data_IF_234049305394
#
_entry.id   IF_234049305394
#
_cell.length_a   1.000
_cell.length_b   1.000
_cell.length_c   1.000
_cell.angle_alpha   90.00
_cell.angle_beta   90.00
_cell.angle_gamma   90.00
#
_symmetry.space_group_name_H-M   'P 1'
#
loop_
_entity.id
_entity.type
_entity.pdbx_description
1 polymer ?
#
# COMPACT_ATOMS: atom_id res chain seq x y z
N UNK A 1 6.52 40.94 -7.91
CA UNK A 1 7.88 41.30 -7.83
C UNK A 1 8.68 40.52 -8.60
N UNK A 2 9.14 41.48 -9.69
CA UNK A 2 9.96 40.93 -10.86
C UNK A 2 11.06 40.33 -11.16
N UNK A 3 10.33 38.99 -11.61
CA UNK A 3 11.51 38.01 -12.10
C UNK A 3 11.83 38.40 -12.87
N UNK A 4 13.44 39.23 -12.34
CA UNK A 4 14.93 39.68 -13.17
C UNK A 4 15.10 38.51 -14.11
N UNK A 5 15.19 37.64 -14.66
CA UNK A 5 15.52 36.55 -15.15
C UNK A 5 16.89 36.91 -15.41
N UNK A 6 17.94 36.47 -14.92
CA UNK A 6 18.70 36.52 -15.18
C UNK A 6 19.28 36.74 -17.15
N UNK A 7 19.47 38.34 -17.48
CA UNK A 7 19.92 38.62 -18.66
C UNK A 7 21.04 37.76 -19.36
N UNK A 8 20.19 36.56 -19.95
CA UNK A 8 21.32 35.55 -20.09
C UNK A 8 21.96 35.92 -21.71
N UNK A 9 21.38 36.73 -22.32
CA UNK A 9 22.03 37.74 -23.48
C UNK A 9 22.76 38.62 -23.33
N UNK A 10 23.34 39.54 -22.34
CA UNK A 10 24.47 39.88 -22.17
C UNK A 10 25.64 38.97 -21.68
N UNK A 11 25.19 37.90 -20.91
CA UNK A 11 26.37 36.89 -20.67
C UNK A 11 27.01 36.24 -22.17
N UNK A 12 25.84 35.87 -23.09
CA UNK A 12 26.03 35.24 -24.53
C UNK A 12 26.65 36.29 -25.48
N UNK A 13 26.44 37.71 -25.49
CA UNK A 13 27.11 38.94 -25.97
C UNK A 13 28.61 39.21 -25.27
N UNK A 14 29.22 39.01 -24.44
CA UNK A 14 30.71 39.12 -23.94
C UNK A 14 31.29 38.22 -24.40
N UNK A 15 30.49 36.79 -24.82
CA UNK A 15 31.31 35.41 -24.92
C UNK A 15 31.70 35.15 -26.26
N UNK A 16 30.34 36.04 -27.37
CA UNK A 16 30.73 36.03 -28.76
C UNK A 16 31.58 37.30 -28.76
N UNK A 17 31.60 38.11 -28.10
CA UNK A 17 32.67 39.04 -28.40
C UNK A 17 34.14 38.95 -28.13
N UNK A 18 34.38 37.77 -27.02
CA UNK A 18 35.58 37.48 -26.87
C UNK A 18 35.95 36.09 -27.72
N UNK A 19 35.42 35.83 -28.26
CA UNK A 19 35.43 34.99 -29.40
C UNK A 19 35.57 35.64 -30.85
N UNK A 20 35.11 36.56 -30.79
CA UNK A 20 35.39 37.62 -32.06
C UNK A 20 36.87 38.22 -31.78
N UNK A 21 37.40 38.43 -30.88
CA UNK A 21 38.31 39.32 -30.57
C UNK A 21 39.40 37.98 -30.83
N UNK A 22 39.46 37.02 -29.94
CA UNK A 22 40.18 35.72 -30.31
C UNK A 22 40.91 35.37 -31.77
N UNK A 23 39.34 35.05 -32.56
CA UNK A 23 39.26 34.86 -34.13
C UNK A 23 40.21 36.15 -34.52
N UNK A 24 39.86 37.09 -34.57
CA UNK A 24 40.93 37.97 -35.18
C UNK A 24 42.53 38.19 -34.51
N UNK A 25 42.82 37.31 -33.57
CA UNK A 25 44.08 36.85 -33.29
C UNK A 25 44.49 36.06 -34.40
N UNK A 26 43.89 34.96 -34.52
CA UNK A 26 44.43 34.14 -35.23
C UNK A 26 44.41 33.98 -36.70
N UNK A 27 44.05 35.02 -37.32
CA UNK A 27 44.05 35.40 -39.07
C UNK A 27 45.08 36.00 -39.34
N UNK A 28 46.23 36.35 -38.12
CA UNK A 28 47.60 36.85 -38.33
C UNK A 28 48.78 36.24 -38.45
N UNK A 29 49.82 36.18 -39.28
CA UNK A 29 50.75 35.49 -38.84
C UNK A 29 51.34 36.07 -37.86
N UNK A 30 52.29 34.90 -37.31
CA UNK A 30 52.51 35.25 -35.41
C UNK A 30 54.03 36.10 -35.40
N UNK A 31 53.80 37.02 -34.44
CA UNK A 31 54.59 37.61 -33.83
C UNK A 31 54.31 37.24 -31.96
N UNK A 32 55.61 37.48 -31.59
CA UNK A 32 54.46 37.44 -29.58
C UNK A 32 54.28 38.53 -29.05
N UNK A 33 53.22 39.20 -28.39
CA UNK A 33 52.76 39.20 -27.83
C UNK A 33 53.33 40.58 -27.23
N UNK A 34 51.58 41.46 -27.35
CA UNK A 34 51.67 42.47 -26.50
C UNK A 34 49.69 41.98 -25.85
N UNK A 35 49.68 41.41 -24.74
CA UNK A 35 48.40 40.90 -24.16
C UNK A 35 48.10 42.19 -23.41
N UNK A 36 47.15 43.03 -24.18
CA UNK A 36 46.61 43.99 -23.61
C UNK A 36 45.95 43.90 -22.23
N UNK A 37 46.89 43.56 -21.19
CA UNK A 37 46.70 42.61 -19.56
C UNK A 37 45.66 43.95 -18.81
N UNK A 38 45.05 44.89 -19.52
CA UNK A 38 44.44 46.52 -19.13
C UNK A 38 43.26 45.64 -19.59
N UNK A 39 42.40 45.33 -20.69
CA UNK A 39 41.50 45.05 -21.65
C UNK A 39 41.01 43.48 -20.60
N UNK A 40 41.97 42.33 -20.52
CA UNK A 40 41.78 41.52 -19.85
C UNK A 40 41.46 41.44 -18.33
N UNK A 41 42.37 42.75 -17.50
CA UNK A 41 41.51 42.86 -16.01
C UNK A 41 40.33 43.39 -16.20
N UNK A 42 39.95 44.45 -16.82
CA UNK A 42 38.58 45.02 -17.17
C UNK A 42 37.43 43.86 -17.26
N UNK A 43 37.85 42.76 -18.36
CA UNK A 43 36.72 41.98 -18.93
C UNK A 43 36.49 41.09 -17.19
N UNK A 44 38.14 40.35 -16.37
CA UNK A 44 37.96 39.58 -15.28
C UNK A 44 36.93 40.35 -14.42
N UNK A 45 37.45 41.38 -14.12
CA UNK A 45 36.21 42.51 -13.13
C UNK A 45 34.87 42.22 -13.17
N UNK A 46 34.50 42.25 -14.66
CA UNK A 46 32.95 42.35 -14.76
C UNK A 46 32.76 40.79 -14.59
N UNK A 47 33.25 39.74 -15.25
CA UNK A 47 32.98 38.62 -14.76
C UNK A 47 33.22 38.10 -13.14
N UNK A 48 33.98 38.64 -12.39
CA UNK A 48 34.19 38.25 -11.33
C UNK A 48 32.51 39.16 -10.68
N UNK A 49 31.88 40.66 -10.93
CA UNK A 49 30.91 40.79 -10.28
C UNK A 49 29.73 40.57 -10.60
N UNK A 50 29.80 39.58 -11.55
CA UNK A 50 28.60 39.06 -12.25
C UNK A 50 28.43 37.71 -11.10
N UNK A 51 29.36 36.95 -11.18
CA UNK A 51 29.46 35.76 -10.21
C UNK A 51 29.38 35.43 -9.03
N UNK A 52 30.13 37.43 -8.41
CA UNK A 52 28.95 37.50 -7.02
C UNK A 52 28.18 37.79 -6.88
N UNK A 53 27.69 38.52 -7.88
CA UNK A 53 25.66 38.82 -7.84
C UNK A 53 25.09 37.30 -8.16
N UNK A 54 25.26 36.42 -9.12
CA UNK A 54 24.92 35.45 -9.08
C UNK A 54 25.16 34.25 -7.63
N UNK A 55 26.48 34.29 -7.25
CA UNK A 55 26.35 33.53 -5.68
C UNK A 55 26.02 34.11 -4.89
N UNK A 56 24.50 35.36 -4.65
CA UNK A 56 23.67 35.74 -4.08
C UNK A 56 22.45 35.26 -4.20
N UNK A 57 22.93 33.59 -3.15
CA UNK A 57 21.59 32.54 -3.43
C UNK A 57 20.57 33.29 -2.43
N UNK A 58 18.97 33.27 -3.32
CA UNK A 58 18.14 33.79 -3.57
C UNK A 58 18.09 32.56 -2.40
N UNK A 59 17.59 32.78 -1.38
CA UNK A 59 17.67 31.43 -0.30
C UNK A 59 15.72 31.62 -0.68
N UNK A 60 15.13 30.85 -1.12
CA UNK A 60 13.52 30.47 -1.17
C UNK A 60 12.56 29.90 -0.02
N UNK A 61 12.25 30.13 1.24
CA UNK A 61 11.57 29.61 1.74
C UNK A 61 10.44 29.50 1.33
N UNK A 62 9.69 28.02 1.52
CA UNK A 62 8.59 28.01 1.41
C UNK A 62 7.38 28.22 3.12
N UNK A 63 6.83 29.06 2.81
CA UNK A 63 6.18 28.80 4.17
C UNK A 63 4.76 28.44 3.84
N UNK A 64 4.21 27.56 4.62
CA UNK A 64 2.91 27.38 4.40
C UNK A 64 2.20 27.77 5.48
N UNK A 65 1.09 28.51 5.35
CA UNK A 65 0.41 29.51 6.44
C UNK A 65 -1.21 29.07 6.39
N UNK A 66 -1.72 27.67 7.16
CA UNK A 66 -3.28 27.72 6.95
C UNK A 66 -3.81 28.58 8.26
N UNK A 67 -4.29 29.39 8.07
CA UNK A 67 -5.52 30.47 8.22
C UNK A 67 -6.44 29.74 9.00
N UNK A 68 -6.39 29.08 10.28
CA UNK A 68 -8.14 28.71 10.51
C UNK A 68 -8.99 30.33 10.90
N UNK A 69 -10.01 30.69 10.32
CA UNK A 69 -10.50 31.66 10.18
C UNK A 69 -11.52 32.14 10.97
N UNK A 70 -12.19 30.39 11.73
CA UNK A 70 -12.89 30.82 13.37
C UNK A 70 -12.69 29.68 13.86
N UNK A 71 -12.79 30.19 15.26
CA UNK A 71 -12.54 29.41 16.53
C UNK A 71 -13.35 28.16 16.51
N UNK A 72 -14.75 28.06 16.30
CA UNK A 72 -15.97 27.58 16.39
C UNK A 72 -15.71 25.74 14.97
N UNK A 73 -15.03 26.05 14.29
CA UNK A 73 -14.82 25.41 13.40
C UNK A 73 -13.43 24.75 13.52
N UNK A 74 -12.52 25.29 14.07
CA UNK A 74 -11.22 24.72 15.26
C UNK A 74 -11.70 23.49 15.92
N UNK A 75 -12.45 24.07 16.57
CA UNK A 75 -13.25 23.27 17.71
C UNK A 75 -13.60 22.19 17.44
N UNK A 76 -15.05 22.29 16.59
CA UNK A 76 -15.28 21.25 15.64
C UNK A 76 -14.26 20.36 15.03
N UNK A 77 -13.12 20.22 14.23
CA UNK A 77 -12.45 19.96 13.88
C UNK A 77 -11.67 18.82 14.98
N UNK A 78 -11.61 19.33 15.71
CA UNK A 78 -10.97 18.63 17.13
C UNK A 78 -11.89 17.86 17.20
N UNK A 79 -12.70 18.23 18.10
CA UNK A 79 -14.11 17.13 18.19
C UNK A 79 -14.34 16.18 17.22
N UNK A 80 -13.92 16.14 15.68
CA UNK A 80 -14.48 15.24 15.10
C UNK A 80 -13.13 14.22 15.47
N UNK A 81 -11.87 15.06 14.87
CA UNK A 81 -10.84 14.02 15.39
C UNK A 81 -10.64 13.37 16.41
N UNK A 82 -11.50 13.73 17.76
CA UNK A 82 -11.23 13.21 18.63
C UNK A 82 -12.58 11.81 18.86
N UNK A 83 -13.51 11.86 18.30
CA UNK A 83 -14.68 10.88 17.80
C UNK A 83 -13.99 9.84 16.55
N UNK A 84 -13.15 10.11 15.75
CA UNK A 84 -12.54 9.28 14.74
C UNK A 84 -11.35 8.48 15.98
N UNK A 85 -10.81 9.06 16.73
CA UNK A 85 -9.97 8.22 17.30
C UNK A 85 -10.58 7.33 18.75
N UNK A 86 -11.70 7.75 19.08
CA UNK A 86 -12.83 6.99 19.93
C UNK A 86 -12.71 5.87 19.38
N UNK A 87 -13.64 6.02 17.97
CA UNK A 87 -14.44 4.81 17.68
C UNK A 87 -13.35 3.86 16.73
N UNK A 88 -11.98 4.57 16.42
CA UNK A 88 -10.53 3.45 15.80
C UNK A 88 -10.01 2.69 17.13
N UNK A 89 -9.98 3.54 17.96
CA UNK A 89 -9.93 2.41 19.17
C UNK A 89 -10.93 1.58 19.86
N UNK A 90 -12.05 1.96 19.42
CA UNK A 90 -13.60 0.92 19.24
C UNK A 90 -13.15 -0.42 18.94
N UNK A 91 -12.91 0.06 17.75
CA UNK A 91 -12.93 -1.08 16.21
C UNK A 91 -11.70 -1.80 16.91
N UNK A 92 -10.23 -1.18 17.19
CA UNK A 92 -9.41 -1.97 17.48
C UNK A 92 -9.38 -2.80 18.63
N UNK A 93 -9.93 -2.62 19.77
CA UNK A 93 -10.40 -3.56 20.55
C UNK A 93 -11.03 -4.67 20.06
N UNK A 94 -12.20 -4.44 19.49
CA UNK A 94 -13.20 -5.58 18.61
C UNK A 94 -12.35 -6.18 17.85
N UNK A 95 -11.31 -5.98 16.90
CA UNK A 95 -10.74 -6.58 15.80
C UNK A 95 -10.03 -7.84 17.18
N UNK A 96 -9.52 -7.67 18.21
CA UNK A 96 -8.67 -8.45 19.22
C UNK A 96 -9.99 -9.53 19.34
N UNK A 97 -10.98 -9.32 20.06
CA UNK A 97 -12.34 -10.09 20.74
C UNK A 97 -12.91 -10.95 19.38
N UNK A 98 -12.87 -10.57 17.99
CA UNK A 98 -13.26 -10.89 16.90
C UNK A 98 -12.63 -11.80 16.38
N UNK A 99 -10.79 -12.02 16.32
CA UNK A 99 -10.05 -13.03 15.66
C UNK A 99 -10.30 -13.89 16.86
N UNK A 100 -10.03 -13.65 18.42
CA UNK A 100 -10.32 -14.96 19.39
C UNK A 100 -11.04 -15.60 19.04
N UNK A 101 -12.72 -15.28 18.94
CA UNK A 101 -13.98 -15.91 18.23
C UNK A 101 -13.84 -17.04 17.39
N UNK A 102 -13.39 -16.16 16.41
CA UNK A 102 -13.11 -16.82 15.03
C UNK A 102 -12.29 -18.05 15.39
N UNK A 103 -10.76 -18.16 16.06
CA UNK A 103 -9.85 -19.18 16.60
C UNK A 103 -10.40 -20.25 17.39
N UNK A 104 -11.56 -19.95 18.41
CA UNK A 104 -12.59 -20.30 19.15
C UNK A 104 -13.07 -21.65 18.66
N UNK A 105 -14.15 -20.83 17.62
CA UNK A 105 -15.06 -21.68 16.73
C UNK A 105 -14.13 -22.44 15.81
N UNK A 106 -12.74 -22.32 15.23
CA UNK A 106 -12.21 -23.17 14.53
C UNK A 106 -11.34 -24.57 15.35
N UNK A 107 -11.12 -24.12 16.68
CA UNK A 107 -10.79 -25.35 17.59
C UNK A 107 -11.75 -25.92 17.69
N UNK A 108 -12.99 -25.17 18.07
CA UNK A 108 -14.32 -26.24 18.41
C UNK A 108 -14.11 -27.03 17.00
N UNK A 109 -14.51 -27.22 16.20
CA UNK A 109 -14.84 -27.81 15.29
C UNK A 109 -13.62 -28.73 14.59
N UNK A 110 -12.41 -28.20 15.16
CA UNK A 110 -11.10 -29.10 14.80
C UNK A 110 -11.59 -30.19 15.77
N UNK A 111 -11.46 -30.08 17.00
CA UNK A 111 -11.76 -30.73 18.18
C UNK A 111 -13.45 -31.92 17.80
N UNK A 112 -14.08 -31.57 17.33
CA UNK A 112 -15.53 -32.47 17.00
C UNK A 112 -15.16 -32.90 15.91
N UNK A 113 -13.95 -32.85 15.10
CA UNK A 113 -13.53 -33.29 13.58
C UNK A 113 -13.30 -34.70 14.37
N UNK A 114 -12.12 -34.72 15.59
CA UNK A 114 -10.93 -35.61 16.15
C UNK A 114 -11.87 -36.44 16.56
N UNK A 115 -13.02 -36.67 17.11
CA UNK A 115 -13.82 -36.90 17.43
C UNK A 115 -13.69 -37.66 19.33
N UNK A 116 -12.24 -37.62 19.81
CA UNK A 116 -11.97 -37.89 21.12
C UNK A 116 -10.64 -36.86 21.27
N UNK A 117 -10.66 -35.81 22.41
CA UNK A 117 -9.51 -35.61 22.40
C UNK A 117 -9.04 -35.40 24.18
N UNK A 118 -7.59 -36.20 24.17
CA UNK A 118 -7.26 -35.77 25.45
C UNK A 118 -7.01 -34.15 26.19
N UNK A 119 -6.66 -34.23 27.59
CA UNK A 119 -6.19 -32.48 27.80
C UNK A 119 -4.99 -32.64 27.24
N UNK A 120 -3.83 -33.18 27.48
CA UNK A 120 -2.58 -32.84 26.18
C UNK A 120 -2.91 -32.40 25.10
N UNK A 121 -3.52 -33.28 24.28
CA UNK A 121 -4.15 -32.69 23.25
C UNK A 121 -5.10 -31.05 23.06
N UNK A 122 -5.47 -30.83 23.95
CA UNK A 122 -5.94 -29.71 23.80
C UNK A 122 -5.38 -28.35 24.28
N UNK A 123 -4.12 -29.07 24.62
CA UNK A 123 -2.74 -27.48 25.32
C UNK A 123 -2.03 -27.63 24.07
N UNK A 124 -1.88 -28.82 23.37
CA UNK A 124 -1.02 -28.56 21.89
C UNK A 124 -1.79 -27.72 21.17
N UNK A 125 -3.09 -28.05 20.71
CA UNK A 125 -3.65 -27.30 19.87
C UNK A 125 -3.83 -25.72 20.05
N UNK A 126 -3.68 -26.03 21.50
CA UNK A 126 -3.64 -24.07 21.83
C UNK A 126 -2.12 -23.50 21.43
N UNK A 127 -1.05 -24.30 21.56
CA UNK A 127 0.48 -24.22 20.97
C UNK A 127 0.35 -24.31 19.86
N UNK A 128 -0.04 -24.62 18.98
CA UNK A 128 -0.48 -24.49 17.24
C UNK A 128 -1.30 -23.06 17.11
N UNK A 129 -1.82 -22.62 17.84
CA UNK A 129 -2.82 -21.60 17.27
C UNK A 129 -2.02 -20.22 17.78
N UNK A 130 -0.77 -20.54 18.20
CA UNK A 130 0.36 -19.91 18.51
C UNK A 130 1.39 -19.45 17.11
N UNK A 131 0.69 -19.80 16.22
CA UNK A 131 1.60 -19.90 14.56
C UNK A 131 0.19 -20.00 13.40
N UNK A 132 0.77 -19.06 12.94
CA UNK A 132 0.00 -18.73 11.82
C UNK A 132 -0.17 -19.87 10.49
N UNK A 133 0.87 -20.26 10.66
CA UNK A 133 0.66 -21.31 9.60
C UNK A 133 0.36 -22.87 10.07
N UNK A 134 0.06 -23.22 11.13
CA UNK A 134 -0.64 -24.25 11.90
C UNK A 134 -2.12 -24.31 11.73
N UNK A 135 -2.52 -22.60 12.14
CA UNK A 135 -3.92 -22.59 11.73
C UNK A 135 -4.21 -22.63 10.44
N UNK A 136 -3.85 -22.41 9.28
CA UNK A 136 -4.11 -22.62 7.77
C UNK A 136 -4.15 -23.83 7.68
N UNK A 137 -3.12 -24.87 8.08
CA UNK A 137 -3.27 -26.42 8.04
C UNK A 137 -4.54 -26.57 8.62
N UNK A 138 -4.73 -26.19 9.90
CA UNK A 138 -6.01 -26.74 10.45
C UNK A 138 -7.29 -26.56 9.96
N UNK A 139 -7.09 -25.18 9.40
CA UNK A 139 -8.46 -24.58 8.52
C UNK A 139 -8.76 -25.63 7.93
N UNK A 140 -7.98 -26.35 6.26
CA UNK A 140 -7.67 -27.21 5.39
C UNK A 140 -8.43 -28.19 5.87
N UNK A 141 -7.93 -28.64 7.03
CA UNK A 141 -7.81 -30.20 7.36
C UNK A 141 -9.46 -30.11 7.64
N UNK A 142 -10.41 -29.45 8.60
CA UNK A 142 -11.38 -29.21 9.04
C UNK A 142 -12.47 -28.87 7.71
N UNK A 143 -11.94 -27.90 7.09
CA UNK A 143 -13.25 -27.88 5.69
C UNK A 143 -12.97 -29.31 4.69
N UNK A 144 -12.10 -29.81 4.45
CA UNK A 144 -12.44 -30.89 3.65
C UNK A 144 -13.07 -32.23 4.55
N UNK A 145 -12.35 -32.29 5.67
CA UNK A 145 -13.61 -33.20 6.49
C UNK A 145 -14.80 -33.16 6.78
N UNK A 146 -15.34 -31.62 6.99
CA UNK A 146 -16.68 -31.30 7.14
C UNK A 146 -17.40 -31.09 5.19
N UNK A 147 -16.89 -31.02 4.08
CA UNK A 147 -17.38 -31.62 2.85
C UNK A 147 -17.74 -33.03 2.61
N UNK A 148 -16.30 -33.77 3.19
CA UNK A 148 -16.42 -35.26 2.85
C UNK A 148 -17.87 -35.92 3.78
N UNK A 149 -18.34 -35.00 4.98
CA UNK A 149 -19.13 -35.49 5.60
C UNK A 149 -20.23 -35.47 5.52
N UNK A 150 -20.56 -33.78 4.95
CA UNK A 150 -21.50 -33.50 3.83
C UNK A 150 -22.00 -34.42 2.74
N UNK A 151 -21.00 -34.61 1.93
CA UNK A 151 -21.33 -35.74 0.68
C UNK A 151 -21.75 -36.71 0.78
N UNK A 152 -21.28 -37.25 1.98
CA UNK A 152 -21.40 -38.42 2.74
C UNK A 152 -22.36 -39.13 3.34
N UNK A 153 -23.81 -37.57 3.94
CA UNK A 153 -25.27 -37.40 4.33
C UNK A 153 -25.82 -37.22 2.91
N UNK A 154 -25.22 -36.67 1.84
CA UNK A 154 -26.26 -36.48 0.60
C UNK A 154 -26.43 -37.91 -0.10
N UNK A 155 -25.46 -38.68 -0.10
CA UNK A 155 -25.06 -40.22 -0.53
C UNK A 155 -26.15 -40.87 0.09
N UNK A 156 -25.97 -40.64 1.37
CA UNK A 156 -26.83 -41.94 2.24
C UNK A 156 -28.43 -40.99 2.28
N UNK A 157 -28.95 -39.74 1.99
CA UNK A 157 -30.43 -39.38 2.27
C UNK A 157 -30.84 -40.13 0.76
N UNK A 158 -29.72 -39.59 -0.46
CA UNK A 158 -30.35 -39.84 -1.95
C UNK A 158 -30.32 -41.58 -1.69
N UNK A 159 -29.93 -42.16 -1.52
CA UNK A 159 -29.86 -43.73 -1.63
C UNK A 159 -31.51 -44.39 -0.60
N UNK A 160 -31.65 -43.45 0.35
CA UNK A 160 -32.88 -43.94 1.14
C UNK A 160 -33.95 -43.42 0.39
N UNK A 161 -34.11 -42.35 -0.12
CA UNK A 161 -35.02 -41.59 -1.07
C UNK A 161 -35.12 -42.65 -2.20
N UNK A 162 -34.33 -42.91 -3.06
CA UNK A 162 -34.30 -44.41 -3.97
C UNK A 162 -35.20 -45.39 -3.66
N UNK A 163 -34.74 -45.97 -2.39
CA UNK A 163 -35.03 -46.90 -1.81
C UNK A 163 -36.73 -47.09 -1.24
N UNK A 164 -36.69 -45.91 -0.78
CA UNK A 164 -38.68 -45.92 -0.59
C UNK A 164 -38.88 -45.63 -1.82
N UNK A 165 -38.22 -45.11 -3.07
CA UNK A 165 -39.45 -45.16 -4.04
C UNK A 165 -39.30 -46.34 -4.79
N UNK A 166 -38.47 -47.37 -5.11
CA UNK A 166 -38.78 -49.03 -4.97
C UNK A 166 -39.15 -49.69 -4.33
N UNK A 167 -39.37 -49.20 -2.96
CA UNK A 167 -40.46 -50.14 -2.26
C UNK A 167 -41.85 -49.89 -2.75
N UNK A 168 -42.23 -48.22 -2.96
CA UNK A 168 -43.20 -47.42 -3.19
C UNK A 168 -43.94 -48.15 -4.74
N UNK A 169 -42.77 -48.40 -5.78
CA UNK A 169 -42.73 -49.06 -6.73
C UNK A 169 -43.57 -50.44 -6.56
N UNK A 170 -42.93 -51.54 -5.98
CA UNK A 170 -43.16 -52.01 -6.33
C UNK A 170 -44.31 -52.64 -5.27
N UNK A 171 -44.80 -52.55 -4.46
CA UNK A 171 -46.46 -52.10 -3.88
C UNK A 171 -47.20 -52.01 -5.20
N UNK A 172 -47.29 -50.61 -5.51
CA UNK A 172 -47.60 -50.32 -6.97
C UNK A 172 -48.05 -51.74 -7.88
N UNK A 173 -46.98 -52.55 -8.24
CA UNK A 173 -46.82 -53.31 -8.99
C UNK A 173 -47.60 -54.52 -8.54
N UNK A 174 -47.33 -55.33 -7.24
CA UNK A 174 -48.32 -55.90 -6.50
C UNK A 174 -49.49 -55.36 -6.41
N UNK A 175 -49.92 -54.28 -6.28
CA UNK A 175 -51.19 -54.30 -5.66
C UNK A 175 -52.04 -54.23 -7.45
N UNK A 176 -51.70 -54.03 -8.58
CA UNK A 176 -51.98 -53.98 -10.15
C UNK A 176 -51.82 -55.65 -10.35
N UNK A 177 -51.31 -56.71 -10.02
CA UNK A 177 -51.10 -58.06 -10.20
C UNK A 177 -52.14 -58.78 -9.21
N UNK A 178 -52.95 -57.90 -8.32
CA UNK A 178 -53.80 -58.49 -7.79
C UNK A 178 -55.47 -58.13 -7.97
N UNK A 179 -55.56 -57.23 -8.57
CA UNK A 179 -56.24 -56.58 -9.56
C UNK A 179 -57.01 -57.35 -10.98
N UNK A 180 -56.19 -58.17 -11.60
CA UNK A 180 -55.99 -58.91 -12.75
C UNK A 180 -56.34 -60.30 -12.45
#
# INVERSE_FOLDING_TARGET
MSNEKIDTSAVYTLFEELKESLKRRNEKPVEPAQVDMTAINAMTERFENLIKEVKKSTKINHHHVISIGSNKVFFSLIGMCIVILILSFAIYNQRQTISQYKDNDLKYRYIKMQGRTTNENVYKLETLFEYSDSVFIIRKQVEEYERLVKEQAEKIERARWNANEVERLQREVESLKLKK
#
